data_IF_192814390656
#
_entry.id   IF_192814390656
#
_cell.length_a   1.000
_cell.length_b   1.000
_cell.length_c   1.000
_cell.angle_alpha   90.00
_cell.angle_beta   90.00
_cell.angle_gamma   90.00
#
_symmetry.space_group_name_H-M   'P 1'
#
loop_
_entity.id
_entity.type
_entity.pdbx_description
1 polymer ?
#
# COMPACT_ATOMS: atom_id res chain seq x y z
N UNK A 1 57.13 -20.08 0.37
CA UNK A 1 55.84 -20.50 1.15
C UNK A 1 54.94 -19.40 1.29
N UNK A 2 54.96 -18.06 0.65
CA UNK A 2 54.35 -16.63 0.95
C UNK A 2 52.52 -16.99 0.93
N UNK A 3 52.13 -16.88 2.15
CA UNK A 3 50.34 -16.55 2.31
C UNK A 3 50.60 -15.43 2.36
N UNK A 4 49.54 -15.65 0.89
CA UNK A 4 48.70 -14.12 0.26
C UNK A 4 47.46 -13.64 1.48
N UNK A 5 47.60 -12.35 1.68
CA UNK A 5 46.72 -12.12 2.77
C UNK A 5 45.28 -12.14 2.49
N UNK A 6 44.62 -12.70 3.03
CA UNK A 6 43.04 -13.10 2.59
C UNK A 6 42.35 -12.34 2.67
N UNK A 7 41.97 -11.78 1.47
CA UNK A 7 41.06 -10.49 1.16
C UNK A 7 39.66 -10.48 2.48
N UNK A 8 40.41 -8.99 3.48
CA UNK A 8 39.11 -9.29 4.87
C UNK A 8 37.68 -8.37 3.86
N UNK A 9 36.67 -8.96 4.21
CA UNK A 9 35.10 -9.19 3.52
C UNK A 9 35.31 -7.24 4.50
N UNK A 10 35.34 -5.95 3.81
CA UNK A 10 34.03 -4.73 4.07
C UNK A 10 32.71 -5.11 3.68
N UNK A 11 31.80 -5.72 4.72
CA UNK A 11 30.36 -5.83 4.66
C UNK A 11 29.63 -5.82 5.71
N UNK A 12 29.55 -4.56 6.16
CA UNK A 12 28.27 -3.98 6.90
C UNK A 12 27.89 -3.04 6.76
N UNK A 13 27.20 -2.10 5.93
CA UNK A 13 26.22 -1.67 6.93
C UNK A 13 25.13 -1.46 5.83
N UNK A 14 24.75 -2.45 4.95
CA UNK A 14 23.58 -2.97 3.58
C UNK A 14 22.30 -2.84 5.11
N UNK A 15 22.02 -3.94 5.89
CA UNK A 15 21.15 -4.23 6.68
C UNK A 15 20.39 -3.57 7.44
N UNK A 16 21.32 -2.78 8.04
CA UNK A 16 21.21 -1.77 9.38
C UNK A 16 20.09 -1.09 9.18
N UNK A 17 19.73 -0.22 7.89
CA UNK A 17 18.57 0.17 7.62
C UNK A 17 17.44 -0.58 7.39
N UNK A 18 17.47 -1.96 7.34
CA UNK A 18 16.36 -2.30 6.82
C UNK A 18 15.74 -3.03 8.41
N UNK A 19 16.54 -3.03 9.14
CA UNK A 19 16.26 -3.54 10.27
C UNK A 19 15.65 -2.71 11.43
N UNK A 20 16.15 -1.06 11.16
CA UNK A 20 15.97 -0.12 11.44
C UNK A 20 14.34 0.36 11.24
N UNK A 21 14.23 0.47 9.98
CA UNK A 21 12.94 0.71 9.46
C UNK A 21 12.19 -0.15 9.40
N UNK A 22 12.28 -1.84 9.74
CA UNK A 22 11.39 -2.74 10.01
C UNK A 22 10.94 -2.49 11.53
N UNK A 23 11.70 -2.12 12.32
CA UNK A 23 11.57 -2.10 14.29
C UNK A 23 10.31 -1.24 14.21
N UNK A 24 10.98 -0.10 13.34
CA UNK A 24 10.26 1.44 13.30
C UNK A 24 8.67 1.38 12.87
N UNK A 25 8.10 -0.14 11.66
CA UNK A 25 6.75 -0.16 11.63
C UNK A 25 6.37 -1.68 11.50
N UNK A 26 6.86 -2.54 12.02
CA UNK A 26 6.65 -3.97 12.25
C UNK A 26 4.95 -4.59 12.77
N UNK A 27 4.80 -3.28 13.91
CA UNK A 27 3.29 -3.39 14.66
C UNK A 27 2.48 -3.04 13.78
N UNK A 28 2.77 -1.65 13.26
CA UNK A 28 1.81 -1.21 12.22
C UNK A 28 1.18 -2.08 11.36
N UNK A 29 2.43 -2.60 10.49
CA UNK A 29 1.86 -3.46 9.30
C UNK A 29 1.41 -4.60 9.56
N UNK A 30 1.71 -5.49 10.78
CA UNK A 30 1.21 -6.76 11.46
C UNK A 30 -0.66 -6.25 12.16
N UNK A 31 -0.74 -5.04 12.65
CA UNK A 31 -2.19 -4.36 12.95
C UNK A 31 -2.52 -4.57 11.24
N UNK A 32 -2.21 -3.66 10.36
CA UNK A 32 -2.76 -3.90 9.29
C UNK A 32 -3.07 -5.39 8.15
N UNK A 33 -2.33 -6.00 8.48
CA UNK A 33 -2.34 -7.55 7.89
C UNK A 33 -3.26 -8.17 8.82
N UNK A 34 -3.64 -8.05 9.85
CA UNK A 34 -4.25 -8.71 10.49
C UNK A 34 -5.97 -8.47 10.59
N UNK A 35 -5.88 -7.17 10.32
CA UNK A 35 -7.32 -6.89 9.93
C UNK A 35 -7.77 -7.23 8.34
N UNK A 36 -6.81 -6.82 7.61
CA UNK A 36 -7.27 -7.18 6.10
C UNK A 36 -7.34 -9.06 5.42
N UNK A 37 -6.67 -9.33 6.59
CA UNK A 37 -6.99 -11.21 6.39
C UNK A 37 -7.92 -11.76 7.57
N UNK A 38 -8.43 -11.03 8.23
CA UNK A 38 -8.70 -11.55 9.38
C UNK A 38 -8.39 -13.18 9.90
N UNK A 39 -7.17 -13.32 9.55
CA UNK A 39 -6.52 -14.54 10.24
C UNK A 39 -5.40 -14.26 10.48
N UNK A 40 -4.55 -14.30 12.13
CA UNK A 40 -3.43 -14.52 12.67
C UNK A 40 -2.35 -15.27 11.52
N UNK A 41 -2.22 -15.96 11.41
CA UNK A 41 -1.15 -16.53 11.23
C UNK A 41 -1.25 -16.66 9.60
N UNK A 42 -1.94 -16.26 9.05
CA UNK A 42 -2.04 -15.94 7.70
C UNK A 42 -1.19 -14.36 7.47
N UNK A 43 -1.50 -13.34 8.85
CA UNK A 43 -1.25 -12.59 8.82
C UNK A 43 0.15 -12.32 9.14
N UNK A 44 1.07 -13.56 10.19
CA UNK A 44 2.72 -13.63 10.27
C UNK A 44 2.76 -14.05 8.97
N UNK A 45 2.51 -15.20 7.99
CA UNK A 45 3.12 -15.50 7.19
C UNK A 45 3.12 -14.22 6.08
N UNK A 46 2.47 -13.18 5.64
CA UNK A 46 2.58 -12.21 5.17
C UNK A 46 3.61 -10.80 5.85
N UNK A 47 3.68 -11.10 6.69
CA UNK A 47 4.72 -10.03 7.66
C UNK A 47 5.83 -10.98 6.91
N UNK A 48 6.27 -12.21 7.45
CA UNK A 48 7.44 -12.89 7.17
C UNK A 48 8.06 -12.40 6.01
N UNK A 49 7.02 -12.85 4.81
CA UNK A 49 7.06 -12.87 3.63
C UNK A 49 8.24 -11.46 3.24
N UNK A 50 6.87 -10.03 3.64
CA UNK A 50 7.57 -8.91 3.38
C UNK A 50 8.93 -8.21 3.82
N UNK A 51 9.12 -9.39 5.22
CA UNK A 51 10.42 -9.04 5.51
C UNK A 51 11.56 -9.17 5.32
N UNK A 52 11.10 -10.71 4.25
CA UNK A 52 12.19 -11.00 3.31
C UNK A 52 12.83 -10.53 2.09
N UNK A 53 11.40 -9.88 1.55
CA UNK A 53 11.55 -8.96 0.48
C UNK A 53 12.31 -7.54 0.68
N UNK A 54 12.20 -7.35 2.18
CA UNK A 54 12.99 -6.09 2.05
C UNK A 54 14.08 -6.12 2.56
N UNK A 55 14.53 -7.44 3.11
CA UNK A 55 15.91 -7.56 3.18
C UNK A 55 16.77 -8.08 2.08
N UNK A 56 15.79 -8.96 1.08
CA UNK A 56 16.61 -9.24 -0.21
C UNK A 56 17.09 -7.95 -1.06
N UNK A 57 16.19 -6.57 -0.52
CA UNK A 57 16.31 -5.42 -1.38
C UNK A 57 17.13 -4.48 -0.64
N UNK A 58 18.06 -4.78 0.34
CA UNK A 58 19.43 -4.24 0.68
C UNK A 58 19.38 -3.32 0.63
N UNK A 59 20.43 -2.48 0.14
CA UNK A 59 21.00 -1.46 -0.66
C UNK A 59 19.76 -0.61 -1.32
N UNK A 60 19.54 -1.01 -2.40
CA UNK A 60 18.22 -0.24 -2.66
C UNK A 60 16.79 0.11 -2.02
N UNK A 61 17.21 -0.52 -1.01
CA UNK A 61 15.50 -0.13 0.10
C UNK A 61 16.43 0.80 0.87
N UNK A 62 17.53 1.01 1.63
CA UNK A 62 18.02 2.23 1.84
C UNK A 62 17.71 3.35 1.33
N UNK A 63 17.75 3.01 0.19
CA UNK A 63 18.51 4.18 -1.19
C UNK A 63 16.51 5.05 -1.24
N UNK A 64 15.50 4.77 -0.35
CA UNK A 64 14.23 4.98 -1.08
C UNK A 64 14.00 5.72 0.40
N UNK A 65 13.39 7.15 -0.51
CA UNK A 65 12.85 8.32 0.44
C UNK A 65 11.79 7.78 1.38
N UNK A 66 11.12 6.55 1.22
CA UNK A 66 9.52 6.21 2.10
C UNK A 66 9.66 4.89 2.19
N UNK A 67 10.49 4.00 3.17
CA UNK A 67 10.44 2.80 3.69
C UNK A 67 9.72 2.29 3.65
N UNK A 68 8.73 3.17 4.76
CA UNK A 68 7.72 2.52 5.27
C UNK A 68 6.56 2.58 3.91
N UNK A 69 6.48 3.40 3.28
CA UNK A 69 5.46 3.62 2.47
C UNK A 69 5.58 2.02 1.00
N UNK A 70 6.80 1.77 1.18
CA UNK A 70 7.39 0.86 0.43
C UNK A 70 6.81 -0.54 1.19
N UNK A 71 7.02 -0.67 2.09
CA UNK A 71 6.75 -1.79 2.75
C UNK A 71 5.29 -2.42 2.96
N UNK A 72 4.62 -1.13 3.19
CA UNK A 72 3.08 -1.56 2.97
C UNK A 72 2.83 -1.59 1.51
N UNK A 73 3.28 -0.99 0.44
CA UNK A 73 2.86 -1.41 -0.78
C UNK A 73 3.33 -3.26 -0.97
N UNK A 74 4.41 -3.82 -0.64
CA UNK A 74 4.88 -4.98 -0.52
C UNK A 74 3.80 -5.79 0.44
N UNK A 75 3.77 -5.50 1.09
CA UNK A 75 2.55 -6.45 2.23
C UNK A 75 1.37 -6.24 1.36
N UNK A 76 0.78 -5.38 0.81
CA UNK A 76 -0.73 -5.24 0.37
C UNK A 76 -0.57 -6.13 -1.00
N UNK A 77 0.56 -5.97 -2.01
CA UNK A 77 0.57 -7.15 -3.32
C UNK A 77 0.98 -8.56 -2.75
N UNK A 78 1.41 -8.83 -1.64
CA UNK A 78 1.37 -9.81 -0.94
C UNK A 78 0.49 -10.59 -0.91
N UNK A 79 -0.41 -10.13 -0.20
CA UNK A 79 -2.42 -9.88 0.41
C UNK A 79 -3.05 -10.26 -0.95
N UNK A 80 -2.85 -9.20 -2.23
CA UNK A 80 -3.48 -9.34 -3.04
C UNK A 80 -3.14 -10.89 -4.21
N UNK A 81 -1.72 -11.55 -3.88
CA UNK A 81 -1.27 -12.88 -4.68
C UNK A 81 -1.83 -13.82 -3.57
N UNK A 82 -2.02 -13.75 -2.65
CA UNK A 82 -2.18 -14.94 -1.73
C UNK A 82 -4.09 -14.95 -2.07
N UNK A 83 -4.64 -13.75 -2.26
CA UNK A 83 -6.40 -13.91 -1.87
C UNK A 83 -6.42 -14.60 -3.70
N UNK A 84 -5.66 -14.39 -4.58
CA UNK A 84 -5.50 -14.91 -6.20
C UNK A 84 -5.23 -16.07 -5.95
N UNK A 85 -4.19 -16.65 -5.21
CA UNK A 85 -4.24 -17.93 -4.73
C UNK A 85 -5.72 -18.90 -4.11
N UNK A 86 -5.91 -18.10 -3.54
CA UNK A 86 -7.27 -18.58 -2.68
C UNK A 86 -8.53 -18.47 -3.40
N UNK A 87 -8.57 -17.91 -4.60
CA UNK A 87 -9.45 -18.57 -5.63
C UNK A 87 -9.51 -19.46 -6.14
N UNK A 88 -10.67 -20.59 -5.97
CA UNK A 88 -10.89 -21.51 -7.19
C UNK A 88 -10.81 -20.98 -8.38
N UNK A 89 -10.38 -21.47 -9.30
CA UNK A 89 -10.14 -20.96 -11.08
C UNK A 89 -11.48 -21.70 -11.54
N UNK A 90 -12.44 -21.62 -11.03
CA UNK A 90 -14.15 -21.60 -11.45
C UNK A 90 -14.39 -20.45 -12.24
N UNK A 91 -15.07 -21.11 -13.32
CA UNK A 91 -15.90 -19.60 -14.26
C UNK A 91 -16.58 -19.17 -13.83
N UNK A 92 -16.58 -17.82 -13.33
CA UNK A 92 -17.37 -16.72 -12.93
C UNK A 92 -18.92 -16.96 -12.71
N UNK A 93 -19.10 -17.76 -11.64
CA UNK A 93 -20.75 -17.68 -11.52
C UNK A 93 -20.84 -16.14 -10.35
N UNK A 94 -22.55 -15.78 -11.16
CA UNK A 94 -22.46 -14.25 -10.51
C UNK A 94 -22.62 -14.15 -9.17
N UNK A 95 -22.90 -14.72 -8.49
CA UNK A 95 -23.41 -14.83 -7.45
C UNK A 95 -22.47 -15.46 -6.20
N UNK A 96 -21.11 -14.70 -5.86
CA UNK A 96 -20.64 -14.71 -4.21
C UNK A 96 -20.42 -13.21 -3.73
N UNK A 97 -21.74 -12.56 -3.58
CA UNK A 97 -21.55 -12.09 -2.59
C UNK A 97 -21.91 -12.40 -0.84
N UNK A 98 -20.28 -12.23 -0.66
CA UNK A 98 -20.96 -11.87 1.23
C UNK A 98 -19.25 -11.56 1.43
N UNK A 99 -18.54 -10.65 1.37
CA UNK A 99 -17.59 -10.18 2.51
C UNK A 99 -18.78 -9.47 3.50
N UNK A 100 -18.17 -10.42 4.55
CA UNK A 100 -18.51 -10.07 5.80
C UNK A 100 -18.31 -9.22 6.42
N UNK A 101 -19.04 -8.12 6.21
CA UNK A 101 -19.16 -6.73 7.08
C UNK A 101 -18.73 -7.10 8.26
N UNK A 102 -17.39 -7.13 8.92
CA UNK A 102 -17.34 -6.78 10.39
C UNK A 102 -17.44 -5.85 10.62
N UNK A 103 -18.78 -5.31 11.66
CA UNK A 103 -19.36 -4.02 12.35
C UNK A 103 -18.52 -3.13 12.42
N UNK A 104 -18.24 -1.98 11.74
CA UNK A 104 -17.77 -0.96 12.35
C UNK A 104 -18.04 -0.62 13.54
N UNK A 105 -17.83 -0.73 14.87
CA UNK A 105 -18.32 -0.08 16.25
C UNK A 105 -17.76 1.37 15.61
N UNK A 106 -19.10 2.24 16.18
CA UNK A 106 -18.93 3.87 16.24
C UNK A 106 -18.39 4.14 16.12
N UNK A 107 -16.46 4.44 16.33
CA UNK A 107 -15.45 5.23 16.78
C UNK A 107 -16.08 6.93 16.31
N UNK A 108 -16.08 7.55 17.10
CA UNK A 108 -16.77 9.57 16.41
C UNK A 108 -15.19 9.88 15.53
N UNK A 109 -14.47 9.47 16.01
CA UNK A 109 -13.20 10.25 15.14
C UNK A 109 -12.87 9.91 13.87
N UNK A 110 -12.65 9.08 13.09
CA UNK A 110 -12.37 8.08 12.21
C UNK A 110 -12.94 9.19 10.87
N UNK A 111 -13.96 9.74 11.04
CA UNK A 111 -14.93 10.34 9.71
C UNK A 111 -14.18 11.30 8.94
N UNK A 112 -13.69 12.29 9.36
CA UNK A 112 -13.58 13.28 8.33
C UNK A 112 -12.37 13.16 7.08
N UNK A 113 -11.28 12.57 7.54
CA UNK A 113 -10.58 11.89 6.04
C UNK A 113 -11.34 11.28 5.57
N UNK A 114 -11.52 10.06 5.75
CA UNK A 114 -12.61 8.99 5.07
C UNK A 114 -13.60 9.50 4.28
N UNK A 115 -14.31 10.19 4.32
CA UNK A 115 -15.31 10.91 3.52
C UNK A 115 -14.65 12.19 2.68
N UNK A 116 -13.51 12.73 2.73
CA UNK A 116 -12.88 13.41 1.88
C UNK A 116 -12.70 12.76 1.07
N UNK A 117 -11.79 11.66 1.42
CA UNK A 117 -11.56 10.37 0.23
C UNK A 117 -12.55 9.96 -1.12
N UNK A 118 -13.94 9.73 0.02
CA UNK A 118 -14.66 9.45 -1.09
C UNK A 118 -15.69 10.88 -1.65
N UNK A 119 -15.26 11.65 -1.49
CA UNK A 119 -15.72 12.83 -2.30
C UNK A 119 -14.97 13.49 -3.31
N UNK A 120 -13.33 13.39 -2.97
CA UNK A 120 -12.02 13.49 -3.68
C UNK A 120 -12.39 12.47 -4.93
N UNK A 121 -12.58 11.38 -4.54
CA UNK A 121 -12.50 10.90 -5.85
C UNK A 121 -13.96 10.85 -6.60
N UNK A 122 -14.83 11.14 -6.35
CA UNK A 122 -15.92 11.83 -7.38
C UNK A 122 -15.73 13.11 -7.83
N UNK A 123 -14.64 13.84 -7.27
CA UNK A 123 -14.59 14.91 -8.21
C UNK A 123 -13.11 14.65 -9.51
N UNK A 124 -12.83 13.47 -9.28
CA UNK A 124 -11.58 13.35 -10.23
C UNK A 124 -12.42 12.34 -11.33
N UNK A 125 -11.86 12.65 -12.78
CA UNK A 125 -12.07 11.80 -14.10
C UNK A 125 -12.46 10.13 -13.83
N UNK A 126 -13.56 9.81 -14.03
CA UNK A 126 -14.35 8.67 -14.22
C UNK A 126 -12.58 7.44 -13.95
N UNK A 127 -12.01 7.57 -14.95
CA UNK A 127 -11.08 6.67 -15.54
C UNK A 127 -9.93 6.87 -14.07
N UNK A 128 -9.39 8.42 -13.47
CA UNK A 128 -8.76 8.45 -12.47
C UNK A 128 -9.40 7.26 -11.31
N UNK A 129 -10.67 7.83 -11.38
CA UNK A 129 -11.08 7.44 -9.89
C UNK A 129 -11.15 5.67 -9.81
N UNK A 130 -11.64 5.36 -10.90
CA UNK A 130 -11.79 3.80 -11.00
C UNK A 130 -10.47 3.31 -11.13
N UNK A 131 -9.44 3.69 -11.86
CA UNK A 131 -7.85 2.87 -11.39
C UNK A 131 -7.45 3.22 -10.42
N UNK A 132 -8.15 3.74 -8.83
CA UNK A 132 -7.60 4.21 -7.69
C UNK A 132 -8.77 3.50 -7.23
N UNK A 133 -9.74 3.29 -7.15
CA UNK A 133 -10.36 2.38 -6.07
C UNK A 133 -10.18 0.94 -6.53
N UNK A 134 -10.00 0.39 -7.75
CA UNK A 134 -9.24 -0.79 -8.55
C UNK A 134 -7.77 -1.46 -7.90
N UNK A 135 -7.25 -0.49 -7.62
CA UNK A 135 -5.92 -0.70 -7.32
C UNK A 135 -4.67 0.03 -6.05
N UNK A 136 -5.80 0.85 -5.62
CA UNK A 136 -5.79 1.40 -4.29
C UNK A 136 -6.33 1.16 -3.00
N UNK A 137 -7.82 0.99 -3.24
CA UNK A 137 -8.64 0.87 -2.33
C UNK A 137 -9.08 -1.08 -2.10
N UNK A 138 -9.52 -1.65 -3.26
CA UNK A 138 -9.62 -2.82 -3.54
C UNK A 138 -9.22 -4.01 -3.52
N UNK A 139 -7.57 -2.91 -4.03
CA UNK A 139 -6.11 -4.03 -4.06
C UNK A 139 -5.58 -4.88 -5.31
N UNK A 140 -6.61 -4.62 -6.31
CA UNK A 140 -6.49 -5.01 -7.81
C UNK A 140 -4.83 -5.27 -8.21
N UNK A 141 -4.40 -5.80 -8.85
CA UNK A 141 -2.71 -5.33 -9.04
C UNK A 141 -2.88 -4.57 -10.29
N UNK A 142 -1.95 -3.93 -10.58
CA UNK A 142 -1.97 -3.17 -11.88
C UNK A 142 -1.88 -4.27 -13.28
N UNK A 143 -1.05 -5.27 -13.14
CA UNK A 143 -1.42 -6.08 -14.34
C UNK A 143 -2.82 -6.75 -14.61
N UNK A 144 -3.15 -7.21 -13.84
CA UNK A 144 -5.23 -7.56 -14.04
C UNK A 144 -5.80 -6.02 -14.20
N UNK A 145 -5.57 -4.71 -13.81
CA UNK A 145 -6.21 -3.64 -14.55
C UNK A 145 -5.89 -3.37 -15.61
N UNK A 146 -4.62 -3.11 -16.25
CA UNK A 146 -4.83 -3.44 -17.41
C UNK A 146 -5.28 -4.19 -18.71
N UNK A 147 -5.33 -5.47 -18.06
CA UNK A 147 -6.25 -6.77 -18.82
C UNK A 147 -7.25 -6.55 -18.64
N UNK A 148 -7.69 -5.79 -17.42
CA UNK A 148 -9.26 -5.83 -17.68
C UNK A 148 -9.89 -4.72 -18.35
N UNK A 149 -8.97 -3.58 -19.00
CA UNK A 149 -9.00 -2.45 -19.42
C UNK A 149 -8.74 -2.13 -20.72
N UNK A 150 -7.80 -3.25 -21.25
CA UNK A 150 -7.77 -3.65 -22.66
C UNK A 150 -6.40 -2.47 -22.84
N UNK A 151 -5.67 -2.08 -21.72
CA UNK A 151 -4.45 -1.06 -21.44
C UNK A 151 -2.92 -2.49 -21.60
N UNK A 152 -2.47 -1.53 -22.38
CA UNK A 152 -0.72 -2.27 -21.72
C UNK A 152 -0.27 -1.95 -20.58
N UNK A 153 0.89 -2.63 -19.63
CA UNK A 153 1.13 -2.38 -17.98
C UNK A 153 1.51 -1.22 -18.25
N UNK A 154 2.47 -0.55 -18.88
CA UNK A 154 2.93 0.98 -18.96
C UNK A 154 2.15 2.05 -18.71
N UNK A 155 1.13 1.80 -19.54
CA UNK A 155 0.15 2.76 -20.05
C UNK A 155 -0.59 2.53 -18.51
N UNK A 156 -1.53 1.43 -18.01
CA UNK A 156 -1.62 1.79 -16.48
C UNK A 156 -1.30 2.17 -15.19
N UNK A 157 0.02 1.78 -15.54
CA UNK A 157 1.00 2.11 -14.77
C UNK A 157 0.90 3.93 -14.68
N UNK A 158 1.43 4.47 -15.78
CA UNK A 158 1.21 5.73 -16.06
C UNK A 158 0.18 6.15 -15.98
N UNK A 159 -0.83 5.77 -15.97
CA UNK A 159 -2.81 6.54 -15.46
C UNK A 159 -2.64 6.37 -13.89
N UNK A 160 -2.54 5.09 -13.57
CA UNK A 160 -2.70 5.26 -12.02
C UNK A 160 -1.22 6.39 -11.02
N UNK A 161 -0.48 6.51 -11.67
CA UNK A 161 0.40 7.18 -11.34
C UNK A 161 0.24 9.08 -11.29
N UNK A 162 -0.74 9.63 -12.56
CA UNK A 162 -1.03 10.49 -13.00
C UNK A 162 -2.56 10.40 -12.22
N UNK A 163 -3.09 9.89 -11.59
CA UNK A 163 -4.55 9.58 -10.86
C UNK A 163 -4.14 10.21 -9.69
N UNK A 164 -3.02 9.25 -8.69
CA UNK A 164 -2.46 9.47 -7.44
C UNK A 164 -1.82 11.07 -7.07
N UNK A 165 -1.55 11.67 -8.36
CA UNK A 165 -1.07 13.13 -8.16
C UNK A 165 -2.35 13.79 -8.03
N UNK A 166 -3.10 13.49 -9.24
CA UNK A 166 -4.29 14.30 -9.04
C UNK A 166 -5.39 14.37 -7.75
N UNK A 167 -5.54 13.05 -7.16
CA UNK A 167 -5.83 13.02 -6.11
C UNK A 167 -4.91 13.84 -4.87
N UNK A 168 -4.09 13.86 -4.58
CA UNK A 168 -3.21 14.56 -4.11
C UNK A 168 -3.54 15.86 -3.81
N UNK A 169 -3.51 16.44 -5.29
CA UNK A 169 -3.63 17.60 -5.19
C UNK A 169 -4.69 18.58 -5.02
N UNK A 170 -5.98 17.43 -5.20
CA UNK A 170 -7.04 17.76 -5.01
C UNK A 170 -7.52 17.77 -3.27
N UNK A 171 -6.72 17.10 -2.40
CA UNK A 171 -6.78 16.46 -1.24
C UNK A 171 -6.28 17.54 -0.39
N UNK A 172 -5.22 18.16 -0.77
CA UNK A 172 -4.85 19.25 -0.30
C UNK A 172 -5.45 20.63 0.03
N UNK A 173 -6.15 20.82 -1.32
CA UNK A 173 -7.08 22.09 -1.72
C UNK A 173 -8.86 21.42 -1.06
N UNK A 174 -8.89 20.65 -1.26
CA UNK A 174 -10.78 20.28 -0.60
C UNK A 174 -10.73 19.82 0.69
N UNK A 175 -9.81 19.56 1.16
CA UNK A 175 -9.56 18.71 2.29
C UNK A 175 -8.78 19.44 3.59
N UNK A 176 -7.63 20.42 2.93
CA UNK A 176 -6.76 21.22 3.42
C UNK A 176 -5.88 20.03 3.95
N UNK A 177 -5.33 19.02 3.72
CA UNK A 177 -4.70 18.02 3.68
C UNK A 177 -3.31 18.26 3.29
N UNK A 178 -2.64 18.86 4.48
CA UNK A 178 -0.81 19.14 4.27
C UNK A 178 -0.46 17.40 4.36
N UNK A 179 0.72 18.06 3.17
CA UNK A 179 1.29 16.82 3.44
C UNK A 179 3.14 17.00 3.98
N UNK A 180 3.61 16.45 4.49
CA UNK A 180 5.00 16.51 4.62
C UNK A 180 6.06 16.30 3.79
N UNK A 181 6.98 17.65 3.33
CA UNK A 181 7.54 17.71 2.28
C UNK A 181 9.11 16.76 2.21
N UNK A 182 9.09 16.25 3.57
CA UNK A 182 10.15 15.27 3.58
C UNK A 182 9.45 13.69 3.05
N UNK A 183 8.70 13.24 3.79
CA UNK A 183 8.45 11.77 3.61
C UNK A 183 6.93 11.61 2.71
N UNK A 184 6.13 12.71 2.51
CA UNK A 184 5.17 12.37 1.55
C UNK A 184 4.12 12.57 2.54
N UNK A 185 4.03 12.00 4.43
CA UNK A 185 3.10 11.90 4.86
C UNK A 185 2.02 12.78 4.90
N UNK A 186 0.59 12.38 5.74
CA UNK A 186 0.01 13.20 6.23
C UNK A 186 0.12 14.15 7.32
N UNK A 187 0.68 15.56 7.43
CA UNK A 187 0.71 16.02 8.88
C UNK A 187 -0.55 16.19 9.93
N UNK A 188 -1.26 17.07 8.96
CA UNK A 188 -2.59 17.14 9.82
C UNK A 188 -3.49 17.46 8.48
N UNK A 189 -5.03 17.19 8.45
CA UNK A 189 -5.95 17.38 8.11
C UNK A 189 -6.59 18.23 8.53
N UNK A 190 -7.01 19.58 8.67
CA UNK A 190 -8.20 20.07 9.10
C UNK A 190 -9.76 19.72 8.84
N UNK A 191 -10.75 18.80 8.89
CA UNK A 191 -12.03 17.97 8.68
C UNK A 191 -12.81 19.79 8.42
N UNK A 192 -13.20 20.15 7.30
CA UNK A 192 -14.14 21.14 6.94
C UNK A 192 -15.36 20.61 7.99
N UNK A 193 -15.45 21.41 9.03
CA UNK A 193 -17.11 21.10 9.73
C UNK A 193 -17.74 22.10 8.68
N UNK A 194 -18.66 21.62 7.95
CA UNK A 194 -19.50 21.84 7.07
C UNK A 194 -20.87 22.08 8.04
N UNK A 195 -20.83 23.24 8.55
CA UNK A 195 -21.64 23.88 9.30
C UNK A 195 -22.78 24.31 9.23
N UNK A 196 -24.17 23.37 9.30
CA UNK A 196 -25.19 23.67 9.20
C UNK A 196 -25.83 24.52 8.16
#
# INVERSE_FOLDING_TARGET
MAEAPVPTRVGAPTFACVVKAWTAHEAELRGFLRHQTGDRDAAEDLLQDTFLKAMRAGAQFCALDDARAWLFRVARNALTDRLRLARPQDPIDEHAQTLAAAEPEPAPAVDALTGCIARVLQELSADDADCLRACDLEGMTQKDYAAARGLSLPAAKARLLRARRRLRERMTLACRVRFDPADGRVCCHQGRVDGT
#
